data_IF_470704415199
#
_entry.id   IF_470704415199
#
_cell.length_a   1.000
_cell.length_b   1.000
_cell.length_c   1.000
_cell.angle_alpha   90.00
_cell.angle_beta   90.00
_cell.angle_gamma   90.00
#
_symmetry.space_group_name_H-M   'P 1'
#
loop_
_entity.id
_entity.type
_entity.pdbx_description
1 polymer ?
#
# COMPACT_ATOMS: atom_id res chain seq x y z
N UNK A 1 7.33 23.00 -4.15
CA UNK A 1 7.16 22.05 -3.47
C UNK A 1 6.19 21.51 -1.96
N UNK A 2 5.35 20.95 -2.16
CA UNK A 2 4.27 21.43 -0.89
C UNK A 2 4.71 19.78 -0.19
N UNK A 3 4.93 20.12 1.43
CA UNK A 3 5.09 18.63 2.04
C UNK A 3 3.85 18.27 2.91
N UNK A 4 3.33 17.30 2.69
CA UNK A 4 2.08 16.37 3.42
C UNK A 4 2.85 16.53 4.83
N UNK A 5 1.74 16.56 5.55
CA UNK A 5 1.62 16.43 7.12
C UNK A 5 1.85 14.79 7.20
N UNK A 6 1.05 14.02 6.32
CA UNK A 6 0.80 12.80 6.89
C UNK A 6 2.44 12.00 6.40
N UNK A 7 2.75 11.02 7.97
CA UNK A 7 3.75 10.45 7.62
C UNK A 7 4.01 9.26 6.35
N UNK A 8 5.30 8.87 5.73
CA UNK A 8 5.39 8.22 4.80
C UNK A 8 6.15 6.96 5.17
N UNK A 9 5.44 6.15 4.41
CA UNK A 9 6.45 4.51 4.61
C UNK A 9 5.99 3.57 3.24
N UNK A 10 7.51 3.11 3.01
CA UNK A 10 7.66 2.02 2.50
C UNK A 10 7.89 1.28 2.50
N UNK A 11 6.85 0.17 1.83
CA UNK A 11 6.60 -1.46 2.53
C UNK A 11 7.26 -2.31 1.23
N UNK A 12 8.36 -2.64 1.04
CA UNK A 12 8.66 -4.14 0.35
C UNK A 12 8.13 -5.30 1.02
N UNK A 13 8.20 -6.48 0.01
CA UNK A 13 7.34 -7.23 -0.28
C UNK A 13 5.97 -7.51 0.11
N UNK A 14 5.21 -6.31 0.29
CA UNK A 14 3.90 -6.00 0.56
C UNK A 14 2.95 -6.12 -0.65
N UNK A 15 2.88 -6.73 -1.11
CA UNK A 15 2.23 -7.57 -2.28
C UNK A 15 0.97 -8.83 -1.94
N UNK A 16 1.65 -9.11 -0.77
CA UNK A 16 1.00 -10.62 0.32
C UNK A 16 1.29 -11.09 1.60
N UNK A 17 0.97 -11.43 2.59
CA UNK A 17 0.99 -12.16 3.72
C UNK A 17 1.67 -11.26 4.82
N UNK A 18 2.54 -10.90 5.95
CA UNK A 18 3.02 -9.95 7.22
C UNK A 18 3.29 -8.72 5.74
N UNK A 19 3.99 -8.26 4.79
CA UNK A 19 4.26 -6.81 4.21
C UNK A 19 2.70 -6.49 3.84
N UNK A 20 2.09 -7.23 3.17
CA UNK A 20 0.28 -6.68 3.31
C UNK A 20 -0.46 -6.40 4.43
N UNK A 21 0.07 -7.00 5.60
CA UNK A 21 -0.27 -6.66 6.67
C UNK A 21 -0.23 -5.26 7.54
N UNK A 22 0.79 -5.17 7.04
CA UNK A 22 1.63 -3.89 7.96
C UNK A 22 1.20 -2.95 7.26
N UNK A 23 1.24 -3.10 5.67
CA UNK A 23 0.90 -2.67 4.76
C UNK A 23 -0.79 -1.62 5.42
N UNK A 24 -1.64 -2.50 5.70
CA UNK A 24 -3.19 -2.02 6.06
C UNK A 24 -2.88 -1.55 7.44
N UNK A 25 -2.02 -1.81 8.05
CA UNK A 25 -2.25 -1.34 10.13
C UNK A 25 -1.57 0.00 9.57
N UNK A 26 -0.61 0.26 8.53
CA UNK A 26 0.11 1.56 8.71
C UNK A 26 -1.25 2.98 7.55
N UNK A 27 -2.12 1.99 7.20
CA UNK A 27 -3.12 2.92 6.04
C UNK A 27 -3.98 3.38 7.36
N UNK A 28 -4.35 2.26 7.88
CA UNK A 28 -5.32 2.76 9.29
C UNK A 28 -4.60 3.65 10.60
N UNK A 29 -3.48 3.90 10.26
CA UNK A 29 -2.52 4.96 11.34
C UNK A 29 -2.71 6.65 10.36
N UNK A 30 -2.58 6.69 9.14
CA UNK A 30 -2.95 7.25 8.35
C UNK A 30 -1.82 7.86 7.92
N UNK A 31 -0.87 6.75 7.39
CA UNK A 31 0.33 7.10 6.43
C UNK A 31 0.05 7.22 5.10
N UNK A 32 0.64 7.93 4.11
CA UNK A 32 1.24 8.18 2.79
C UNK A 32 1.78 6.83 2.24
N UNK A 33 1.44 5.66 1.38
CA UNK A 33 2.19 4.23 1.42
C UNK A 33 2.75 3.47 0.00
N UNK A 34 4.02 3.38 -0.02
CA UNK A 34 4.67 3.28 -1.13
C UNK A 34 4.72 1.25 -1.12
N UNK A 35 3.85 0.68 -2.07
CA UNK A 35 3.06 -0.75 -1.98
C UNK A 35 4.43 -1.08 -2.93
N UNK A 36 5.31 -1.85 -2.53
CA UNK A 36 6.46 -2.56 -3.40
C UNK A 36 6.63 -3.59 -3.48
N UNK A 37 6.49 -4.65 -4.89
CA UNK A 37 6.91 -6.20 -4.36
C UNK A 37 8.03 -5.79 -6.04
N UNK A 38 7.84 -7.66 -6.15
CA UNK A 38 8.86 -7.92 -7.64
C UNK A 38 8.60 -7.36 -9.11
N UNK A 39 6.75 -7.92 -8.75
CA UNK A 39 5.95 -6.62 -9.96
C UNK A 39 5.17 -6.06 -9.63
N UNK A 40 4.66 -5.25 -10.56
CA UNK A 40 3.75 -3.89 -9.91
C UNK A 40 2.63 -3.51 -11.90
N UNK A 41 2.28 -4.85 -12.22
CA UNK A 41 1.52 -4.72 -13.66
C UNK A 41 0.13 -4.07 -12.62
N UNK A 42 -0.24 -3.14 -13.54
CA UNK A 42 -1.51 -2.45 -13.56
C UNK A 42 -2.89 -3.21 -13.96
N UNK A 43 -2.30 -3.70 -15.01
CA UNK A 43 -3.20 -5.36 -15.83
C UNK A 43 -4.29 -6.09 -14.63
N UNK A 44 -2.91 -6.21 -13.30
CA UNK A 44 -3.53 -7.39 -12.60
C UNK A 44 -3.95 -6.64 -10.95
N UNK A 45 -4.95 -6.96 -11.40
CA UNK A 45 -5.76 -6.05 -9.82
C UNK A 45 -6.36 -7.19 -8.75
N UNK A 46 -6.05 -8.22 -8.92
CA UNK A 46 -6.74 -9.80 -8.16
C UNK A 46 -5.09 -9.97 -7.13
N UNK A 47 -4.04 -9.53 -6.93
CA UNK A 47 -2.75 -9.82 -6.81
C UNK A 47 -1.88 -8.87 -6.61
N UNK A 48 -0.99 -8.88 -5.59
CA UNK A 48 0.26 -8.07 -6.09
C UNK A 48 -0.26 -6.58 -5.27
N UNK A 49 0.73 -5.29 -6.01
CA UNK A 49 1.07 -4.33 -5.43
C UNK A 49 -0.51 -3.81 -5.70
N UNK A 50 -1.21 -3.55 -6.96
CA UNK A 50 -2.26 -3.11 -7.49
C UNK A 50 -3.41 -3.49 -6.10
N UNK A 51 -3.66 -4.46 -6.27
CA UNK A 51 -4.56 -5.44 -5.12
C UNK A 51 -4.45 -4.58 -3.86
N UNK A 52 -3.44 -4.74 -3.05
CA UNK A 52 -2.96 -4.08 -2.20
C UNK A 52 -3.37 -2.64 -2.13
N UNK A 53 -3.22 -1.71 -2.78
CA UNK A 53 -3.22 -0.18 -2.94
C UNK A 53 -5.16 -0.06 -3.16
N UNK A 54 -5.30 -1.12 -3.93
CA UNK A 54 -7.38 -0.68 -3.45
C UNK A 54 -7.66 -1.61 -2.80
N UNK A 55 -7.65 -2.29 -2.10
CA UNK A 55 -7.92 -2.50 -0.59
C UNK A 55 -7.50 -1.58 0.08
N UNK A 56 -6.54 -1.37 0.37
CA UNK A 56 -5.99 -0.13 0.93
C UNK A 56 -7.05 1.14 0.91
N UNK A 57 -7.32 1.39 -0.30
CA UNK A 57 -8.37 2.95 -0.61
C UNK A 57 -9.27 2.41 -0.24
N UNK A 58 -10.45 1.84 -0.32
CA UNK A 58 -11.74 0.75 -0.16
C UNK A 58 -11.87 0.78 1.44
N UNK A 59 -10.62 0.61 2.30
CA UNK A 59 -10.83 0.80 3.67
C UNK A 59 -10.28 2.48 4.13
N UNK A 60 -10.16 3.49 3.32
CA UNK A 60 -9.93 4.88 3.73
C UNK A 60 -10.81 5.64 3.54
N UNK A 61 -11.82 5.22 2.51
CA UNK A 61 -13.64 5.43 2.74
C UNK A 61 -14.04 5.48 3.64
#
# INVERSE_FOLDING_TARGET
MTVSKKPVALVTGSSRGIGMGIAFRLAREGFALVINGVTADPSVQSRGAYHVKNLIKDEAE
#
